data_IF_091448086833
#
_entry.id   IF_091448086833
#
_cell.length_a   1.000
_cell.length_b   1.000
_cell.length_c   1.000
_cell.angle_alpha   90.00
_cell.angle_beta   90.00
_cell.angle_gamma   90.00
#
_symmetry.space_group_name_H-M   'P 1'
#
loop_
_entity.id
_entity.type
_entity.pdbx_description
1 polymer ?
#
# COMPACT_ATOMS: atom_id res chain seq x y z
N UNK A 1 -3.76 5.08 -9.35
CA UNK A 1 -2.43 5.87 -9.77
C UNK A 1 -2.46 6.64 -11.28
N UNK A 2 -2.29 5.76 -12.04
CA UNK A 2 -2.71 6.30 -13.72
C UNK A 2 -3.42 7.34 -14.50
N UNK A 3 -4.43 7.49 -13.70
CA UNK A 3 -5.32 9.22 -14.09
C UNK A 3 -4.19 10.13 -13.17
N UNK A 4 -3.66 9.97 -12.38
CA UNK A 4 -3.10 11.18 -11.45
C UNK A 4 -1.52 11.40 -12.26
N UNK A 5 -1.00 10.17 -12.88
CA UNK A 5 0.09 10.15 -13.50
C UNK A 5 -0.02 10.61 -14.75
N UNK A 6 -1.07 10.55 -15.61
CA UNK A 6 -1.13 11.15 -16.80
C UNK A 6 -1.67 13.02 -16.55
N UNK A 7 -1.92 13.31 -15.43
CA UNK A 7 -2.02 14.95 -15.10
C UNK A 7 -0.58 15.26 -14.11
N UNK A 8 0.64 14.39 -13.95
CA UNK A 8 1.52 15.46 -13.81
C UNK A 8 2.21 16.57 -13.64
N UNK A 9 1.88 17.16 -15.18
CA UNK A 9 2.48 18.16 -15.34
C UNK A 9 1.48 19.28 -14.84
N UNK A 10 0.26 19.09 -15.25
CA UNK A 10 -1.15 20.23 -14.78
C UNK A 10 -0.83 20.13 -13.20
N UNK A 11 -0.19 19.12 -12.58
CA UNK A 11 -0.66 19.43 -10.86
C UNK A 11 0.99 20.26 -10.05
N UNK A 12 1.82 19.93 -11.12
CA UNK A 12 3.47 20.41 -10.84
C UNK A 12 3.08 22.20 -11.48
N UNK A 13 2.43 22.29 -12.63
CA UNK A 13 2.56 23.69 -13.27
C UNK A 13 1.63 24.56 -12.25
N UNK A 14 0.60 24.11 -11.85
CA UNK A 14 -0.30 25.03 -10.88
C UNK A 14 -0.13 24.85 -9.45
N UNK A 15 1.19 24.30 -9.20
CA UNK A 15 1.78 24.35 -8.26
C UNK A 15 1.14 23.71 -6.76
N UNK A 16 0.33 22.63 -7.23
CA UNK A 16 -0.36 22.07 -6.24
C UNK A 16 0.05 20.76 -6.28
N UNK A 17 1.63 20.62 -6.02
CA UNK A 17 2.53 19.54 -5.46
C UNK A 17 1.92 18.95 -4.29
N UNK A 18 1.57 19.36 -3.08
CA UNK A 18 1.12 18.61 -2.12
C UNK A 18 -0.09 18.07 -2.47
N UNK A 19 -1.55 18.07 -3.50
CA UNK A 19 -2.14 17.17 -3.82
C UNK A 19 -1.99 15.96 -4.38
N UNK A 20 -0.98 16.67 -5.48
CA UNK A 20 -0.16 15.51 -6.37
C UNK A 20 0.17 14.32 -5.62
N UNK A 21 1.45 14.42 -4.63
CA UNK A 21 1.96 13.88 -3.42
C UNK A 21 0.87 12.94 -2.57
N UNK A 22 0.12 13.87 -1.82
CA UNK A 22 -1.48 13.38 -1.38
C UNK A 22 -1.91 12.24 -2.49
N UNK A 23 -2.33 12.49 -3.14
CA UNK A 23 -3.05 11.73 -4.36
C UNK A 23 -2.43 10.00 -4.75
N UNK A 24 -1.10 10.83 -4.94
CA UNK A 24 -0.12 9.52 -6.25
C UNK A 24 0.83 8.38 -5.35
N UNK A 25 0.73 9.54 -3.84
CA UNK A 25 1.74 8.61 -2.91
C UNK A 25 0.93 8.61 -1.71
N UNK A 26 0.27 9.16 -1.20
CA UNK A 26 -0.26 8.93 -0.10
C UNK A 26 -1.87 7.72 0.18
N UNK A 27 -2.60 8.72 -0.70
CA UNK A 27 -4.13 7.25 -1.12
C UNK A 27 -3.78 6.29 -2.08
N UNK A 28 -3.10 6.82 -3.07
CA UNK A 28 -2.80 5.32 -4.09
C UNK A 28 -2.27 4.46 -3.34
N UNK A 29 -1.15 5.02 -2.60
CA UNK A 29 -0.21 4.42 -2.12
C UNK A 29 -0.72 2.89 -1.11
N UNK A 30 -1.90 3.81 -0.04
CA UNK A 30 -2.67 3.18 1.20
C UNK A 30 -3.78 2.18 0.47
N UNK A 31 -4.33 2.43 -0.78
CA UNK A 31 -5.06 1.64 -1.46
C UNK A 31 -4.86 0.12 -1.67
N UNK A 32 -3.31 -0.23 -1.98
CA UNK A 32 -2.97 -1.49 -2.18
C UNK A 32 -2.16 -2.13 -1.77
N UNK A 33 -1.88 -2.96 -1.33
CA UNK A 33 -1.22 -3.38 -0.20
C UNK A 33 -0.34 -4.71 -0.79
N UNK A 34 1.02 -5.07 -0.45
CA UNK A 34 1.54 -5.70 -1.69
C UNK A 34 1.97 -6.77 -0.12
N UNK A 35 2.10 -6.80 0.86
CA UNK A 35 1.75 -7.69 2.20
C UNK A 35 0.77 -8.35 1.77
N UNK A 36 -0.41 -7.86 2.20
CA UNK A 36 -1.58 -8.83 1.90
C UNK A 36 -1.63 -10.01 0.88
N UNK A 37 -1.44 -9.21 -0.19
CA UNK A 37 -1.50 -10.08 -1.82
C UNK A 37 -0.29 -11.39 -1.78
N UNK A 38 0.86 -11.28 -0.88
CA UNK A 38 1.59 -11.93 -1.06
C UNK A 38 1.28 -13.32 0.13
N UNK A 39 0.93 -12.42 1.33
CA UNK A 39 0.29 -13.26 2.09
C UNK A 39 -0.72 -14.22 1.42
N UNK A 40 -1.89 -13.75 0.92
CA UNK A 40 -2.71 -14.91 0.17
C UNK A 40 -2.24 -15.83 -0.57
N UNK A 41 -1.71 -15.40 -1.29
CA UNK A 41 -0.55 -16.38 -2.05
C UNK A 41 0.40 -17.25 -1.39
N UNK A 42 0.93 -17.25 -0.31
CA UNK A 42 1.49 -18.06 0.68
C UNK A 42 0.21 -18.78 1.51
N UNK A 43 -0.77 -18.32 1.85
CA UNK A 43 -1.34 -19.06 2.39
C UNK A 43 -1.90 -20.04 1.77
N UNK A 44 -2.42 -20.40 -0.10
CA UNK A 44 -2.46 -21.11 -0.40
C UNK A 44 -1.54 -22.67 -0.26
N UNK A 45 -0.48 -22.16 0.02
CA UNK A 45 0.57 -23.17 0.09
C UNK A 45 1.18 -23.38 1.44
N UNK A 46 0.86 -22.76 2.75
CA UNK A 46 1.03 -23.13 4.35
C UNK A 46 -0.20 -24.12 4.49
N UNK A 47 -1.91 -23.48 4.44
CA UNK A 47 -2.58 -24.45 4.66
C UNK A 47 -2.91 -25.41 4.23
N UNK A 48 -2.59 -26.76 4.26
CA UNK A 48 -2.55 -27.68 4.23
C UNK A 48 -3.77 -28.69 5.36
N UNK A 49 -4.31 -29.17 4.03
CA UNK A 49 -5.59 -29.90 4.74
C UNK A 49 -6.76 -29.71 4.91
N UNK A 50 -7.64 -28.62 4.72
CA UNK A 50 -8.56 -28.30 4.82
C UNK A 50 -9.71 -28.59 3.75
N UNK A 51 -9.70 -28.59 2.50
CA UNK A 51 -10.29 -28.57 1.34
C UNK A 51 -9.80 -29.43 0.07
N UNK A 52 -8.36 -29.06 0.65
CA UNK A 52 -7.98 -29.50 -1.36
C UNK A 52 -7.06 -30.40 -1.11
N UNK A 53 -6.58 -32.10 -1.45
CA UNK A 53 -6.07 -33.02 -1.17
C UNK A 53 -4.50 -32.79 -2.49
N UNK A 54 -4.79 -31.67 -3.51
CA UNK A 54 -4.16 -32.37 -4.61
C UNK A 54 -2.55 -31.15 -4.88
N UNK A 55 -1.83 -31.33 -4.61
CA UNK A 55 -0.72 -30.51 -4.53
C UNK A 55 -0.23 -30.17 -5.48
N UNK A 56 -1.07 -30.18 -6.90
CA UNK A 56 -1.09 -29.51 -8.00
C UNK A 56 -1.57 -28.37 -8.06
N UNK A 57 -3.07 -28.69 -7.52
CA UNK A 57 -4.03 -27.19 -7.41
C UNK A 57 -3.18 -25.89 -7.09
N UNK A 58 -2.52 -26.81 -5.24
CA UNK A 58 -2.27 -25.86 -4.41
C UNK A 58 -0.99 -24.52 -5.66
N UNK A 59 0.15 -25.17 -6.09
CA UNK A 59 0.97 -24.59 -7.33
C UNK A 59 0.58 -24.01 -7.91
N UNK A 60 -0.19 -24.74 -8.66
CA UNK A 60 -1.40 -23.74 -9.30
C UNK A 60 -2.56 -22.19 -8.70
N UNK A 61 -2.73 -22.60 -7.83
CA UNK A 61 -3.27 -21.29 -7.28
C UNK A 61 -2.36 -20.35 -6.82
N UNK A 62 -1.39 -20.62 -6.06
CA UNK A 62 -0.16 -19.90 -5.80
C UNK A 62 0.21 -19.08 -6.89
N UNK A 63 0.71 -19.61 -8.03
CA UNK A 63 1.01 -19.33 -9.48
C UNK A 63 0.10 -18.33 -9.39
N UNK A 64 -0.94 -19.00 -9.81
CA UNK A 64 -2.36 -17.62 -10.06
C UNK A 64 -2.02 -16.16 -9.69
N UNK A 65 -2.11 -16.59 -7.89
CA UNK A 65 -2.23 -15.42 -7.50
C UNK A 65 -1.18 -14.54 -7.46
N UNK A 66 0.03 -14.66 -7.84
CA UNK A 66 1.07 -14.22 -8.02
C UNK A 66 1.07 -13.48 -9.61
N UNK A 67 0.74 -14.28 -10.43
CA UNK A 67 0.56 -13.83 -11.85
C UNK A 67 -0.25 -12.96 -11.87
N UNK A 68 -1.68 -12.90 -11.33
CA UNK A 68 -2.45 -11.86 -11.13
C UNK A 68 -2.22 -10.60 -10.32
N UNK A 69 -1.40 -10.86 -9.18
CA UNK A 69 -1.08 -9.42 -8.83
C UNK A 69 0.10 -8.65 -9.17
N UNK A 70 0.57 -9.41 -10.28
CA UNK A 70 1.96 -8.70 -11.18
C UNK A 70 0.79 -7.90 -12.02
N UNK A 71 0.18 -8.70 -12.95
CA UNK A 71 -1.11 -7.97 -14.18
C UNK A 71 -2.16 -7.26 -13.58
N UNK A 72 -2.56 -7.09 -12.80
CA UNK A 72 -3.75 -6.39 -12.39
C UNK A 72 -3.71 -4.98 -12.18
N UNK A 73 -2.48 -4.89 -11.38
CA UNK A 73 -2.28 -3.81 -11.23
C UNK A 73 -1.56 -2.30 -12.16
N UNK A 74 -0.88 -3.08 -13.16
CA UNK A 74 -0.23 -2.70 -14.64
C UNK A 74 -1.47 -2.66 -15.57
N UNK A 75 -2.56 -3.26 -16.07
CA UNK A 75 -3.92 -2.82 -16.21
C UNK A 75 -4.32 -2.15 -15.82
N UNK A 76 -4.36 -1.92 -14.49
CA UNK A 76 -5.79 -0.67 -13.97
C UNK A 76 -4.61 0.36 -14.37
N UNK A 77 -2.68 0.39 -14.10
CA UNK A 77 -2.10 1.75 -14.01
C UNK A 77 -2.44 2.09 -15.54
N UNK A 78 -2.42 1.21 -16.69
CA UNK A 78 -2.66 2.10 -17.97
C UNK A 78 -4.20 2.39 -18.81
N UNK A 79 -5.18 1.29 -17.81
CA UNK A 79 -6.13 1.92 -17.58
C UNK A 79 -6.51 3.28 -17.18
N UNK A 80 -6.03 3.47 -15.95
CA UNK A 80 -5.84 4.61 -15.39
C UNK A 80 -5.35 5.91 -16.61
N UNK A 81 -3.87 5.59 -16.87
CA UNK A 81 -3.26 6.47 -18.18
C UNK A 81 -4.16 6.92 -19.05
N UNK A 82 -5.08 6.21 -19.33
CA UNK A 82 -6.09 6.22 -20.85
C UNK A 82 -7.11 7.08 -20.53
N UNK A 83 -7.74 6.72 -19.26
CA UNK A 83 -8.71 7.33 -18.48
C UNK A 83 -8.19 9.25 -18.35
N UNK A 84 -6.75 9.59 -17.98
CA UNK A 84 -6.31 10.68 -18.19
C UNK A 84 -6.05 11.31 -19.49
N UNK A 85 -5.98 10.76 -20.50
CA UNK A 85 -5.54 11.21 -21.98
C UNK A 85 -7.42 11.63 -22.30
N UNK A 86 -8.15 10.56 -22.17
CA UNK A 86 -9.31 11.04 -22.45
C UNK A 86 -10.43 12.00 -21.62
N UNK A 87 -9.75 12.40 -20.74
CA UNK A 87 -10.38 13.16 -19.57
C UNK A 87 -10.28 14.88 -20.43
N UNK A 88 -11.47 15.30 -19.97
CA UNK A 88 -11.65 16.97 -20.60
C UNK A 88 -10.24 17.74 -20.11
N UNK A 89 -9.31 17.24 -19.72
CA UNK A 89 -8.08 18.23 -18.83
C UNK A 89 -6.43 17.63 -19.50
N UNK A 90 -7.04 16.38 -20.02
CA UNK A 90 -6.17 16.03 -21.29
C UNK A 90 -5.48 17.31 -22.33
N UNK A 91 -6.29 17.86 -22.71
CA UNK A 91 -6.04 19.27 -23.20
C UNK A 91 -5.48 20.29 -22.77
N UNK A 92 -4.95 20.68 -21.73
CA UNK A 92 -4.82 21.92 -21.12
C UNK A 92 -3.55 21.87 -21.12
N UNK A 93 -2.43 21.35 -22.08
CA UNK A 93 -1.00 21.28 -22.23
C UNK A 93 -0.55 22.74 -22.29
N UNK A 94 -1.50 23.41 -23.18
CA UNK A 94 -1.79 24.80 -23.46
C UNK A 94 -1.96 25.97 -22.50
N UNK A 95 -1.69 26.98 -22.13
CA UNK A 95 -1.55 28.11 -21.71
C UNK A 95 -2.73 28.48 -20.66
N UNK A 96 -2.49 27.82 -19.64
CA UNK A 96 -3.42 27.72 -18.48
C UNK A 96 -3.19 29.53 -18.04
N UNK A 97 -3.45 30.29 -17.88
CA UNK A 97 -3.33 31.99 -17.40
C UNK A 97 -3.92 31.87 -16.07
N UNK A 98 -2.25 32.24 -15.50
CA UNK A 98 -2.27 31.92 -13.75
C UNK A 98 -3.57 32.61 -13.45
N UNK A 99 -4.44 32.06 -12.71
CA UNK A 99 -5.16 33.34 -11.80
C UNK A 99 -4.90 33.41 -10.23
N UNK A 100 -4.10 34.71 -10.16
CA UNK A 100 -3.36 34.96 -9.09
C UNK A 100 -4.52 35.46 -8.13
N UNK A 101 -5.05 34.63 -7.64
CA UNK A 101 -5.59 34.83 -5.98
C UNK A 101 -4.89 34.87 -5.18
N UNK A 102 -4.34 35.73 -4.85
CA UNK A 102 -3.17 35.76 -3.64
C UNK A 102 -4.07 36.50 -2.52
N UNK A 103 -4.84 36.24 -1.64
CA UNK A 103 -5.35 37.21 -0.74
C UNK A 103 -4.67 36.29 0.33
N UNK A 104 -3.94 36.74 1.21
CA UNK A 104 -3.00 35.92 2.25
C UNK A 104 -4.10 35.25 3.32
N UNK A 105 -4.98 35.61 3.59
CA UNK A 105 -6.57 36.07 4.26
C UNK A 105 -7.06 34.46 3.80
N UNK A 106 -7.01 34.38 2.52
CA UNK A 106 -7.55 33.05 1.95
C UNK A 106 -7.11 31.88 1.73
N UNK A 107 -5.70 32.00 2.03
CA UNK A 107 -4.24 31.11 1.66
C UNK A 107 -4.85 30.33 3.80
N UNK A 108 -4.41 31.31 4.64
CA UNK A 108 -4.71 31.28 5.72
C UNK A 108 -6.00 30.94 6.45
N UNK A 109 -7.43 30.65 5.77
CA UNK A 109 -8.54 30.60 5.70
C UNK A 109 -8.28 28.63 5.12
N UNK A 110 -8.29 28.62 4.28
CA UNK A 110 -8.15 27.44 3.56
C UNK A 110 -6.91 26.30 4.29
N UNK A 111 -6.27 27.51 4.79
CA UNK A 111 -5.24 26.11 5.72
C UNK A 111 -5.64 25.36 6.91
N UNK A 112 -6.63 26.82 7.24
CA UNK A 112 -6.99 26.48 9.05
C UNK A 112 -8.10 25.41 8.83
N UNK A 113 -8.71 25.83 7.52
CA UNK A 113 -10.22 24.49 6.84
C UNK A 113 -9.15 23.16 6.99
N UNK A 114 -8.21 22.92 6.48
CA UNK A 114 -7.64 21.49 6.32
C UNK A 114 -7.29 21.20 7.55
N UNK A 115 -6.48 21.86 8.36
CA UNK A 115 -6.02 21.68 9.49
C UNK A 115 -7.17 20.98 10.54
N UNK A 116 -8.91 21.72 10.55
CA UNK A 116 -10.01 21.40 11.11
C UNK A 116 -10.57 20.54 10.62
N UNK A 117 -10.33 20.46 9.50
CA UNK A 117 -11.21 19.03 8.52
C UNK A 117 -10.18 17.41 9.21
N UNK A 118 -8.94 17.90 8.87
CA UNK A 118 -7.95 16.94 9.43
C UNK A 118 -7.43 16.63 10.80
N UNK A 119 -8.20 17.08 12.04
CA UNK A 119 -8.28 16.79 13.38
C UNK A 119 -9.52 16.28 13.35
N UNK A 120 -10.53 16.88 13.25
CA UNK A 120 -12.25 16.24 12.59
C UNK A 120 -11.57 15.08 12.07
N UNK A 121 -11.48 14.88 10.98
CA UNK A 121 -11.50 13.60 10.03
C UNK A 121 -10.94 12.48 11.06
N UNK A 122 -8.94 12.55 11.86
CA UNK A 122 -8.67 11.60 12.56
C UNK A 122 -9.20 11.92 13.96
N UNK A 123 -10.43 12.50 15.00
CA UNK A 123 -10.93 12.29 15.59
C UNK A 123 -12.22 11.61 15.40
N UNK A 124 -12.43 11.99 14.82
CA UNK A 124 -13.98 11.13 13.68
C UNK A 124 -13.16 9.61 13.82
N UNK A 125 -12.54 9.40 13.33
CA UNK A 125 -11.77 7.95 12.65
C UNK A 125 -11.65 6.80 13.92
N UNK A 126 -10.67 7.76 15.37
CA UNK A 126 -9.98 6.80 15.62
C UNK A 126 -11.31 6.95 17.16
N UNK A 127 -12.32 8.10 17.70
CA UNK A 127 -12.98 7.98 18.24
C UNK A 127 -14.57 7.14 18.52
N UNK A 128 -14.95 7.33 17.00
CA UNK A 128 -16.54 6.59 16.86
C UNK A 128 -16.16 5.06 16.68
N UNK A 129 -14.83 4.57 16.04
CA UNK A 129 -14.84 2.81 16.00
C UNK A 129 -14.70 2.29 18.09
N UNK A 130 -13.49 3.44 18.19
CA UNK A 130 -13.55 2.74 19.82
C UNK A 130 -14.96 2.98 20.94
N UNK A 131 -15.20 4.29 20.64
CA UNK A 131 -16.55 4.80 21.49
C UNK A 131 -17.72 4.06 21.75
N UNK A 132 -18.27 4.11 20.34
CA UNK A 132 -19.86 4.23 19.47
C UNK A 132 -19.24 2.32 19.45
N UNK A 133 -18.47 1.51 18.92
CA UNK A 133 -18.71 0.18 18.13
C UNK A 133 -17.48 -0.70 18.80
N UNK A 134 -17.04 -0.42 19.66
CA UNK A 134 -16.22 -1.09 21.09
C UNK A 134 -15.25 -1.70 19.88
N UNK A 135 -14.48 -1.22 18.77
CA UNK A 135 -14.11 -1.89 17.65
C UNK A 135 -12.82 -1.09 17.51
N UNK A 136 -11.48 -1.96 18.79
CA UNK A 136 -10.42 -1.48 18.90
C UNK A 136 -9.03 -2.40 17.53
N UNK A 137 -9.78 -3.03 16.54
CA UNK A 137 -9.10 -3.09 15.60
C UNK A 137 -8.88 -2.39 14.61
N UNK A 138 -10.34 -1.77 14.34
CA UNK A 138 -10.17 -0.23 13.48
C UNK A 138 -9.31 0.88 13.75
N UNK A 139 -9.88 0.96 15.13
CA UNK A 139 -8.80 2.41 15.82
C UNK A 139 -7.64 2.31 15.70
N UNK A 140 -6.76 0.83 15.98
CA UNK A 140 -5.26 0.68 15.80
C UNK A 140 -4.81 0.45 14.34
N UNK A 141 -5.72 0.65 13.64
CA UNK A 141 -5.62 0.26 11.96
C UNK A 141 -5.66 1.69 11.20
N UNK A 142 -6.14 2.60 11.60
CA UNK A 142 -6.10 4.04 11.77
C UNK A 142 -4.32 4.54 11.68
N UNK A 143 -4.43 4.17 13.65
CA UNK A 143 -3.59 5.28 14.20
C UNK A 143 -2.10 4.50 13.11
N UNK A 144 -1.91 3.57 13.20
CA UNK A 144 -0.64 2.57 12.74
C UNK A 144 -0.76 2.68 10.81
N UNK A 145 -1.98 3.27 10.11
CA UNK A 145 -1.88 3.36 9.05
C UNK A 145 -0.98 4.55 8.41
N UNK A 146 -1.26 5.66 8.99
CA UNK A 146 -0.06 6.99 9.24
C UNK A 146 0.84 6.42 9.44
N UNK A 147 1.53 6.25 10.49
CA UNK A 147 2.60 5.52 10.69
C UNK A 147 3.32 4.72 9.80
N UNK A 148 2.36 4.10 9.10
CA UNK A 148 3.07 3.14 7.81
C UNK A 148 3.37 3.47 6.64
N UNK A 149 2.38 4.78 6.38
CA UNK A 149 2.66 5.74 5.53
C UNK A 149 3.78 6.99 5.55
N UNK A 150 4.15 7.03 6.28
CA UNK A 150 5.28 7.83 7.12
C UNK A 150 6.41 7.07 6.60
N UNK A 151 6.84 5.97 7.41
CA UNK A 151 8.03 5.50 6.89
C UNK A 151 8.40 5.02 5.31
N UNK A 152 7.10 4.38 4.55
CA UNK A 152 7.24 4.47 3.20
C UNK A 152 7.70 5.93 2.67
N UNK A 153 7.23 6.74 3.10
CA UNK A 153 7.35 8.21 2.47
C UNK A 153 8.90 8.48 2.99
N UNK A 154 9.46 8.04 4.07
CA UNK A 154 10.93 8.47 4.82
C UNK A 154 11.45 7.24 3.90
N UNK A 155 11.72 6.07 3.29
CA UNK A 155 12.43 5.28 2.98
C UNK A 155 12.32 5.63 1.28
N UNK A 156 11.29 6.32 0.62
CA UNK A 156 11.32 6.49 -0.63
C UNK A 156 12.98 7.18 -1.81
N UNK A 157 13.50 8.47 -0.72
CA UNK A 157 14.79 8.63 -1.54
C UNK A 157 15.14 7.60 -2.03
N UNK A 158 15.57 6.44 -1.42
CA UNK A 158 16.52 5.30 -1.32
C UNK A 158 16.25 4.63 -2.86
N UNK A 159 15.34 4.75 -3.60
CA UNK A 159 14.42 4.27 -4.70
C UNK A 159 15.13 4.80 -5.94
N UNK A 160 15.72 6.08 -5.66
CA UNK A 160 16.99 6.73 -7.14
C UNK A 160 18.49 6.29 -6.59
N UNK A 161 18.83 5.68 -5.34
CA UNK A 161 20.22 4.96 -5.02
C UNK A 161 20.75 4.08 -6.36
N UNK A 162 19.61 3.20 -7.20
CA UNK A 162 20.24 2.68 -7.72
C UNK A 162 19.20 2.68 -9.25
N UNK A 163 19.99 2.28 -10.52
CA UNK A 163 18.88 3.07 -12.02
C UNK A 163 18.62 1.79 -12.00
N UNK A 164 18.70 0.50 -11.64
CA UNK A 164 17.85 -1.14 -12.15
C UNK A 164 17.05 -1.42 -11.24
N UNK A 165 17.16 -0.41 -10.00
CA UNK A 165 16.56 -1.32 -8.86
C UNK A 165 15.62 -0.03 -7.88
N UNK A 166 14.47 -0.06 -7.44
CA UNK A 166 13.90 0.45 -6.20
C UNK A 166 14.42 0.43 -4.58
N UNK A 167 15.41 0.83 -4.21
CA UNK A 167 15.64 -0.31 -2.89
C UNK A 167 14.12 0.33 -1.91
N UNK A 168 13.87 1.48 -1.82
CA UNK A 168 13.46 2.25 -0.89
C UNK A 168 11.98 1.01 -0.71
N UNK A 169 10.98 1.37 -1.88
CA UNK A 169 9.92 0.50 -2.38
C UNK A 169 10.13 -1.19 -2.17
N UNK A 170 11.48 -1.54 -2.39
CA UNK A 170 11.94 -3.26 -2.01
C UNK A 170 11.69 -3.41 -0.68
N UNK A 171 12.22 -2.78 0.06
CA UNK A 171 12.43 -2.81 1.72
C UNK A 171 11.40 -2.74 2.15
N UNK A 172 10.28 -1.81 2.02
CA UNK A 172 9.09 -1.81 2.62
C UNK A 172 8.10 -2.87 2.39
N UNK A 173 8.26 -3.00 1.62
CA UNK A 173 7.09 -4.15 0.79
C UNK A 173 7.84 -5.83 1.31
N UNK A 174 9.04 -6.03 1.33
CA UNK A 174 9.32 -7.39 1.69
C UNK A 174 9.18 -7.85 3.44
N UNK A 175 9.98 -6.45 4.29
CA UNK A 175 9.97 -5.98 5.18
C UNK A 175 8.56 -5.93 6.07
N UNK A 176 7.70 -5.27 5.76
CA UNK A 176 6.06 -5.02 5.83
C UNK A 176 5.67 -6.53 6.01
N UNK A 177 5.78 -7.68 4.75
CA UNK A 177 5.18 -8.70 4.34
C UNK A 177 5.98 -9.33 5.73
N UNK A 178 7.25 -9.04 5.97
CA UNK A 178 7.57 -10.10 7.29
C UNK A 178 6.97 -9.59 8.46
N UNK A 179 6.87 -8.98 8.70
CA UNK A 179 5.98 -7.39 9.97
C UNK A 179 4.79 -8.36 9.80
N UNK A 180 4.08 -8.64 8.86
CA UNK A 180 2.40 -8.70 8.68
C UNK A 180 2.42 -10.48 8.89
N UNK A 181 3.26 -11.25 8.63
CA UNK A 181 4.08 -12.84 8.71
C UNK A 181 3.89 -12.89 10.40
N UNK A 182 4.91 -11.82 11.31
CA UNK A 182 5.10 -12.08 12.47
C UNK A 182 3.52 -12.20 13.11
N UNK A 183 2.73 -10.76 13.45
CA UNK A 183 1.73 -10.39 13.79
C UNK A 183 0.88 -11.65 13.53
N UNK A 184 0.81 -12.17 12.39
CA UNK A 184 0.11 -13.40 11.83
C UNK A 184 0.04 -14.56 13.43
N UNK A 185 1.01 -14.63 13.14
CA UNK A 185 1.81 -15.84 13.98
C UNK A 185 1.56 -15.57 15.51
N UNK A 186 1.67 -14.19 15.86
CA UNK A 186 1.30 -13.82 17.79
C UNK A 186 0.49 -14.01 17.79
N UNK A 187 -0.92 -13.88 16.61
CA UNK A 187 -2.32 -13.91 17.14
C UNK A 187 -3.04 -14.99 17.38
N UNK A 188 -1.95 -16.00 16.49
CA UNK A 188 -2.88 -17.62 16.27
C UNK A 188 -1.59 -17.85 17.68
N UNK A 189 -1.02 -17.84 18.02
CA UNK A 189 -0.05 -18.34 19.19
C UNK A 189 -0.92 -18.22 20.38
N UNK A 190 -1.28 -17.17 20.70
CA UNK A 190 -2.08 -16.78 22.13
C UNK A 190 -3.53 -16.55 21.79
N UNK A 191 -4.09 -17.12 21.01
CA UNK A 191 -5.95 -17.13 20.35
C UNK A 191 -6.85 -17.16 21.79
N UNK A 192 -6.08 -17.78 22.65
CA UNK A 192 -7.45 -18.52 23.70
C UNK A 192 -7.27 -17.27 25.01
N UNK A 193 -5.63 -16.50 25.07
CA UNK A 193 -5.25 -15.76 26.51
C UNK A 193 -5.29 -14.34 25.75
N UNK A 194 -5.56 -14.00 24.52
CA UNK A 194 -5.13 -12.89 24.56
C UNK A 194 -6.64 -11.47 24.55
N UNK A 195 -6.98 -10.67 25.14
CA UNK A 195 -7.39 -9.91 25.01
C UNK A 195 -7.96 -8.62 23.68
N UNK A 196 -9.50 -8.02 23.70
CA UNK A 196 -9.74 -7.44 22.25
C UNK A 196 -8.92 -6.77 21.82
N UNK A 197 -8.02 -5.79 23.40
CA UNK A 197 -7.05 -4.83 22.55
C UNK A 197 -5.94 -5.31 21.86
N UNK A 198 -5.44 -6.58 22.56
CA UNK A 198 -4.00 -7.16 21.37
C UNK A 198 -4.46 -7.37 20.24
N UNK A 199 -5.76 -8.38 19.92
CA UNK A 199 -6.17 -8.57 18.90
C UNK A 199 -6.12 -7.31 17.98
N UNK A 200 -6.58 -6.18 18.63
CA UNK A 200 -6.93 -5.20 17.74
C UNK A 200 -6.36 -4.54 17.03
N UNK A 201 -4.67 -4.41 17.83
CA UNK A 201 -3.34 -4.13 18.25
C UNK A 201 -2.23 -4.56 16.77
N UNK A 202 -3.09 -6.13 16.98
CA UNK A 202 -2.16 -7.49 15.75
C UNK A 202 -2.73 -6.96 14.63
N UNK A 203 -4.00 -6.98 14.25
CA UNK A 203 -5.04 -6.20 13.19
C UNK A 203 -4.39 -5.10 12.58
N UNK A 204 -4.21 -3.95 13.66
CA UNK A 204 -3.83 -2.98 13.36
C UNK A 204 -2.35 -3.03 12.73
N UNK A 205 -2.12 -3.55 13.30
CA UNK A 205 -0.13 -4.20 12.75
C UNK A 205 -0.46 -4.69 10.85
N UNK A 206 -1.07 -5.48 10.87
CA UNK A 206 -1.18 -5.82 9.56
C UNK A 206 -1.86 -5.24 8.61
N UNK A 207 -2.96 -5.48 8.80
CA UNK A 207 -4.01 -4.06 8.21
C UNK A 207 -4.10 -2.55 7.56
N UNK A 208 -3.52 -1.97 9.25
CA UNK A 208 -3.41 -0.72 9.23
C UNK A 208 -2.07 -0.31 8.91
N UNK A 209 -0.83 -0.72 9.23
CA UNK A 209 0.53 -0.32 9.59
C UNK A 209 0.82 -1.03 7.79
N UNK A 210 0.97 -2.21 7.85
CA UNK A 210 1.53 -2.98 7.32
C UNK A 210 0.70 -2.81 5.04
N UNK A 211 -0.25 -2.54 6.23
CA UNK A 211 -1.25 -2.15 4.56
C UNK A 211 -0.75 -0.61 4.38
N UNK A 212 -0.11 0.20 4.58
CA UNK A 212 0.00 1.51 4.38
C UNK A 212 1.38 1.51 3.94
N UNK A 213 2.24 1.20 4.94
CA UNK A 213 3.48 0.74 4.87
C UNK A 213 4.03 -0.10 2.93
N UNK A 214 3.35 -0.81 3.29
CA UNK A 214 3.85 -1.96 1.60
C UNK A 214 2.63 -1.06 0.67
N UNK A 215 3.43 -1.30 -0.97
CA UNK A 215 2.73 -0.65 -1.75
C UNK A 215 2.37 -1.54 -2.84
N UNK A 216 1.30 -1.63 -4.13
CA UNK A 216 1.34 -2.12 -4.78
C UNK A 216 1.36 -1.24 -6.40
N UNK A 217 0.40 -0.11 -6.06
CA UNK A 217 0.46 1.20 -6.99
C UNK A 217 1.64 1.45 -7.18
N UNK A 218 2.69 1.40 -6.64
CA UNK A 218 3.95 2.39 -6.59
C UNK A 218 5.03 1.12 -7.16
N UNK A 219 4.68 -0.05 -6.88
CA UNK A 219 5.82 -1.13 -7.46
C UNK A 219 5.14 -1.51 -8.83
N UNK A 220 4.08 -1.56 -8.94
CA UNK A 220 3.39 -1.28 -10.78
C UNK A 220 4.30 -0.16 -11.52
N UNK A 221 4.08 0.61 -11.38
CA UNK A 221 4.74 2.37 -11.89
C UNK A 221 6.56 1.76 -11.86
N UNK A 222 7.00 1.98 -11.22
CA UNK A 222 8.05 1.13 -10.92
C UNK A 222 8.63 0.07 -11.73
N UNK A 223 8.05 -0.95 -12.47
CA UNK A 223 7.96 -1.84 -13.28
C UNK A 223 7.82 -1.75 -14.54
N UNK A 224 7.06 -0.51 -14.43
CA UNK A 224 6.12 0.21 -15.68
C UNK A 224 8.02 1.03 -16.69
N UNK A 225 8.31 1.48 -14.93
CA UNK A 225 9.86 2.70 -15.63
C UNK A 225 10.44 1.88 -15.94
N UNK A 226 11.22 0.76 -15.22
CA UNK A 226 12.59 -0.03 -15.41
C UNK A 226 12.84 -0.50 -16.47
N UNK A 227 14.11 -0.44 -16.55
CA UNK A 227 14.41 -1.11 -17.93
C UNK A 227 14.02 -2.16 -17.93
N UNK A 228 13.71 -2.99 -19.40
CA UNK A 228 13.20 -4.70 -19.02
C UNK A 228 14.25 -5.52 -18.06
N UNK A 229 15.42 -5.67 -18.04
CA UNK A 229 16.08 -6.41 -17.36
C UNK A 229 15.53 -6.50 -15.68
N UNK A 230 16.11 -4.90 -15.74
CA UNK A 230 15.48 -4.46 -14.19
C UNK A 230 14.18 -4.58 -13.45
N UNK A 231 13.62 -4.46 -14.37
CA UNK A 231 11.68 -4.77 -14.09
C UNK A 231 11.59 -6.40 -13.92
N UNK A 232 12.09 -7.24 -14.09
CA UNK A 232 11.98 -8.83 -14.12
C UNK A 232 13.05 -8.81 -13.02
N UNK A 233 14.36 -8.69 -12.59
CA UNK A 233 15.07 -8.63 -11.75
C UNK A 233 14.38 -8.47 -10.31
N UNK A 234 13.85 -6.94 -9.94
CA UNK A 234 13.58 -6.20 -9.55
C UNK A 234 12.18 -6.67 -8.26
N UNK A 235 10.97 -7.28 -9.87
CA UNK A 235 9.69 -7.49 -9.56
C UNK A 235 9.92 -8.97 -9.10
N UNK A 236 10.99 -9.98 -9.12
CA UNK A 236 10.64 -11.63 -8.85
C UNK A 236 11.31 -11.06 -7.79
N UNK A 237 12.33 -10.17 -7.74
CA UNK A 237 13.36 -10.45 -6.24
C UNK A 237 12.55 -9.79 -5.33
N UNK A 238 11.58 -9.28 -5.37
CA UNK A 238 10.52 -8.70 -4.38
C UNK A 238 9.43 -9.47 -4.05
N UNK A 239 8.89 -9.85 -4.83
CA UNK A 239 8.08 -11.32 -4.69
C UNK A 239 8.59 -12.53 -3.59
N UNK A 240 9.83 -13.22 -4.22
CA UNK A 240 10.43 -13.93 -3.81
C UNK A 240 10.96 -13.72 -2.80
N UNK A 241 11.44 -12.59 -2.21
CA UNK A 241 12.34 -12.05 -0.85
C UNK A 241 10.70 -12.36 0.22
N UNK A 242 9.65 -11.91 -0.23
CA UNK A 242 8.11 -11.68 0.51
C UNK A 242 7.65 -12.84 0.74
N UNK A 243 7.94 -14.12 0.19
CA UNK A 243 7.31 -15.11 -0.08
C UNK A 243 7.99 -16.34 0.72
N UNK A 244 9.52 -15.88 0.37
CA UNK A 244 10.41 -16.92 1.42
C UNK A 244 10.07 -16.42 3.10
N UNK A 245 10.31 -14.98 3.16
CA UNK A 245 10.08 -14.77 4.82
C UNK A 245 8.52 -15.14 5.73
N UNK A 246 7.29 -15.35 4.41
CA UNK A 246 6.08 -15.72 4.77
C UNK A 246 6.05 -17.40 4.76
N UNK A 247 6.84 -17.77 4.31
CA UNK A 247 6.77 -19.91 4.31
C UNK A 247 7.73 -19.51 5.91
N UNK A 248 8.88 -19.29 5.49
CA UNK A 248 9.98 -19.12 7.06
C UNK A 248 9.25 -18.88 7.90
N UNK A 249 8.17 -17.53 8.50
CA UNK A 249 7.74 -16.94 9.65
C UNK A 249 6.34 -18.37 9.78
N UNK A 250 5.47 -17.84 8.47
CA UNK A 250 3.72 -18.49 9.04
C UNK A 250 4.58 -19.64 8.95
N UNK A 251 4.89 -20.50 7.52
CA UNK A 251 4.56 -21.48 7.08
C UNK A 251 5.23 -22.74 8.41
N UNK A 252 6.53 -22.18 8.84
CA UNK A 252 7.67 -23.26 9.75
C UNK A 252 6.55 -23.19 11.18
N UNK A 253 5.93 -22.47 11.47
CA UNK A 253 4.57 -21.71 12.74
C UNK A 253 3.60 -23.01 12.56
N UNK A 254 2.89 -22.94 11.32
CA UNK A 254 1.37 -24.04 10.96
C UNK A 254 2.15 -25.54 10.86
N UNK A 255 3.38 -25.63 10.36
CA UNK A 255 3.52 -26.93 9.89
C UNK A 255 4.16 -27.82 11.29
N UNK A 256 4.92 -26.73 11.95
CA UNK A 256 5.16 -27.42 13.56
C UNK A 256 4.33 -27.25 14.80
N UNK A 257 2.94 -26.82 14.49
CA UNK A 257 1.62 -26.85 15.45
C UNK A 257 0.75 -28.48 15.55
#
# INVERSE_FOLDING_TARGET
MGFVLAHKQLFLEKKHKLTYQALATGFCGSLTTFSSWNNDAATVLIQYGEEDPNNVTRVIGWATILVVGFGMPIAALKFGEHLGYLSPWADQRKGVREYKVSHKAVRVLEMIIYIVAWVITTSVVVIVPLVLFNRHDFMFSFVLASLGAYIRWHLSPLNSAFNYFRLGTFLVNVLGTWVLATAYVLDHHHEEQTGLEVKGLLYGATAGFCGCLTTVSTFAVELSTLPLAGSYVYGLSSVLAAQAGLLLIRGTYWWTR
#
